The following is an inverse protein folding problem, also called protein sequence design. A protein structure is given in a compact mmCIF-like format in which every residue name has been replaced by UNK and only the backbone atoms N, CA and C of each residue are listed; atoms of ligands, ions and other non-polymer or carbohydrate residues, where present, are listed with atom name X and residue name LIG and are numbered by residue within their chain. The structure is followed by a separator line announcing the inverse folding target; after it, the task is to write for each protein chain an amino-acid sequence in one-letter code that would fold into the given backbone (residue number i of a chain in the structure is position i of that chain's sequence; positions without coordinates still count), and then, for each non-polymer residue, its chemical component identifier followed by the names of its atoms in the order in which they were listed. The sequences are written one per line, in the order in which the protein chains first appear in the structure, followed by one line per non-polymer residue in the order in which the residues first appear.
data_IF_619400405971
#
_entry.id   IF_619400405971
#
_cell.length_a   1.000
_cell.length_b   1.000
_cell.length_c   1.000
_cell.angle_alpha   90.00
_cell.angle_beta   90.00
_cell.angle_gamma   90.00
#
_symmetry.space_group_name_H-M   'P 1'
#
loop_
_entity.id
_entity.type
_entity.pdbx_description
1 polymer ?
#
# COMPACT_ATOMS: atom_id res chain seq x y z
N UNK A 1 -3.12 -1.90 -9.05
CA UNK A 1 -1.98 -0.43 -9.00
C UNK A 1 -2.27 0.89 -8.63
N UNK A 2 -2.26 1.35 -7.53
CA UNK A 2 -1.87 2.62 -7.36
C UNK A 2 -0.73 3.60 -7.21
N UNK A 3 -1.07 5.12 -7.53
CA UNK A 3 0.23 5.74 -7.34
C UNK A 3 -0.23 6.81 -6.29
N UNK A 4 1.14 7.51 -5.91
CA UNK A 4 0.62 8.66 -4.40
C UNK A 4 2.40 9.15 -4.74
N UNK A 5 2.76 10.38 -4.04
CA UNK A 5 3.45 11.36 -3.98
C UNK A 5 3.78 11.39 -2.53
N UNK A 6 4.64 11.27 -2.20
CA UNK A 6 5.26 11.03 -0.32
C UNK A 6 7.01 12.02 -0.40
N UNK A 7 6.66 12.49 0.51
CA UNK A 7 7.69 13.76 0.30
C UNK A 7 8.41 14.36 -0.73
N UNK A 8 7.38 14.27 -1.50
CA UNK A 8 7.89 14.92 -3.35
C UNK A 8 8.38 13.59 -4.16
N UNK A 9 8.68 12.65 -3.70
CA UNK A 9 8.61 11.35 -4.41
C UNK A 9 7.57 10.33 -4.98
N UNK A 10 7.42 10.59 -6.37
CA UNK A 10 6.44 9.68 -7.08
C UNK A 10 6.35 7.64 -6.78
N UNK A 11 5.46 7.24 -5.51
CA UNK A 11 5.27 6.34 -5.42
C UNK A 11 4.47 4.96 -5.72
N UNK A 12 4.87 3.57 -6.29
CA UNK A 12 3.38 3.26 -6.72
C UNK A 12 3.51 1.36 -5.52
N UNK A 13 2.22 1.53 -5.39
CA UNK A 13 1.45 0.20 -5.18
C UNK A 13 0.95 -0.48 -5.60
N UNK A 14 1.60 -1.80 -5.55
CA UNK A 14 0.76 -3.09 -6.38
C UNK A 14 0.62 -3.96 -5.43
N UNK A 15 -0.92 -4.35 -5.68
CA UNK A 15 -1.21 -5.70 -5.07
C UNK A 15 -1.07 -6.77 -6.08
N UNK A 16 -0.94 -7.79 -5.14
CA UNK A 16 -0.27 -9.39 -5.91
C UNK A 16 -1.56 -10.35 -5.73
N UNK A 17 -0.85 -11.59 -6.26
CA UNK A 17 -1.93 -12.89 -6.30
C UNK A 17 -0.88 -13.80 -5.13
N UNK A 18 -0.30 -13.60 -4.89
CA UNK A 18 0.62 -13.96 -3.41
C UNK A 18 0.66 -13.59 -2.30
N UNK A 19 -0.73 -12.82 -2.44
CA UNK A 19 -1.25 -12.24 -1.24
C UNK A 19 -0.44 -11.00 -0.27
N UNK A 20 0.42 -10.62 -0.90
CA UNK A 20 1.64 -9.20 -0.57
C UNK A 20 0.86 -7.93 -1.42
N UNK A 21 1.19 -6.77 -0.72
CA UNK A 21 1.39 -5.33 -1.66
C UNK A 21 3.05 -5.07 -1.53
N UNK A 22 3.49 -4.52 -2.95
CA UNK A 22 4.94 -3.98 -3.56
C UNK A 22 4.39 -2.67 -2.93
N UNK A 23 5.63 -1.67 -2.69
CA UNK A 23 5.76 -0.09 -2.87
C UNK A 23 7.24 -0.13 -3.35
N UNK A 24 6.95 0.48 -4.25
CA UNK A 24 8.53 1.46 -4.85
C UNK A 24 8.66 2.57 -4.98
N UNK A 25 9.59 3.09 -4.86
CA UNK A 25 10.08 4.79 -5.77
C UNK A 25 10.15 4.50 -6.74
N UNK A 26 9.19 5.53 -7.97
CA UNK A 26 9.27 5.13 -8.79
C UNK A 26 10.42 6.35 -9.64
N UNK A 27 11.47 6.76 -8.65
CA UNK A 27 12.27 8.04 -8.98
C UNK A 27 13.58 7.38 -9.79
N UNK A 28 13.71 5.85 -9.23
CA UNK A 28 14.71 5.36 -8.93
C UNK A 28 14.83 3.23 -9.43
N UNK A 29 12.98 3.01 -9.37
CA UNK A 29 12.57 2.12 -9.87
C UNK A 29 13.13 1.17 -8.42
N UNK A 30 13.30 1.64 -7.36
CA UNK A 30 14.16 0.82 -6.27
C UNK A 30 12.69 0.21 -5.40
N UNK A 31 12.34 -0.70 -4.94
CA UNK A 31 11.34 -1.36 -3.83
C UNK A 31 11.60 -0.86 -2.48
N UNK A 32 10.91 -0.17 -2.02
CA UNK A 32 11.06 0.32 -0.94
C UNK A 32 10.72 -0.85 0.23
N UNK A 33 9.15 -1.44 0.02
CA UNK A 33 8.86 -2.29 0.99
C UNK A 33 7.60 -3.54 0.26
N UNK A 34 7.11 -4.86 1.02
CA UNK A 34 6.89 -5.32 0.66
C UNK A 34 5.83 -5.25 2.35
N UNK A 35 4.29 -5.36 2.23
CA UNK A 35 3.53 -5.09 3.29
C UNK A 35 2.34 -6.41 2.80
N UNK A 36 2.57 -6.73 3.97
CA UNK A 36 2.37 -8.74 4.53
C UNK A 36 0.86 -8.18 5.30
N UNK A 37 -0.06 -9.32 4.66
CA UNK A 37 -1.17 -9.64 6.01
C UNK A 37 -2.66 -9.96 5.53
N UNK A 38 -2.55 -9.68 4.38
CA UNK A 38 -3.66 -10.18 3.55
C UNK A 38 -3.38 -11.80 3.21
N UNK A 39 -4.31 -13.02 3.55
CA UNK A 39 -4.68 -13.98 3.09
C UNK A 39 -5.29 -14.57 2.09
N UNK A 40 -5.06 -13.72 0.74
CA UNK A 40 -5.94 -13.57 -0.33
C UNK A 40 -5.28 -12.84 -1.68
N UNK A 41 -5.45 -12.93 -2.69
CA UNK A 41 -5.03 -12.01 -3.78
C UNK A 41 -5.60 -10.75 -3.53
N UNK A 42 -4.29 -9.39 -3.59
CA UNK A 42 -5.02 -8.57 -3.27
C UNK A 42 -5.43 -7.81 -4.89
N UNK A 43 -6.90 -7.20 -5.06
CA UNK A 43 -7.23 -6.88 -6.23
C UNK A 43 -7.47 -6.09 -6.21
N UNK A 44 -7.65 -4.57 -5.10
CA UNK A 44 -8.19 -3.43 -4.93
C UNK A 44 -6.77 -2.69 -4.44
N UNK A 45 -6.42 -1.68 -4.97
CA UNK A 45 -4.90 -0.27 -4.31
C UNK A 45 -5.93 0.68 -4.42
N UNK A 46 -6.31 1.51 -3.13
CA UNK A 46 -6.21 3.10 -3.30
C UNK A 46 -5.16 4.12 -2.29
N UNK A 47 -4.74 5.18 -2.64
CA UNK A 47 -4.07 6.21 -2.12
C UNK A 47 -4.82 7.09 -1.72
N UNK A 48 -4.52 7.85 -0.69
CA UNK A 48 -5.03 8.79 0.37
C UNK A 48 -3.97 9.73 1.12
N UNK A 49 -4.94 10.94 1.47
CA UNK A 49 -3.72 11.60 2.90
C UNK A 49 -4.46 12.29 3.45
N UNK A 50 -4.30 11.11 5.10
CA UNK A 50 -4.81 12.05 6.03
C UNK A 50 -4.11 12.59 6.62
N UNK A 51 -4.77 13.84 7.33
CA UNK A 51 -3.60 14.60 8.46
C UNK A 51 -2.71 15.12 7.82
N UNK A 52 -1.67 14.53 6.49
CA UNK A 52 -0.34 15.21 6.07
C UNK A 52 0.00 13.53 5.97
N UNK A 53 -0.92 12.73 6.43
CA UNK A 53 -0.25 11.13 6.54
C UNK A 53 -0.55 10.15 5.39
N UNK A 54 0.03 10.03 4.51
CA UNK A 54 0.11 8.89 3.14
C UNK A 54 -0.38 7.66 3.44
N UNK A 55 -1.63 7.26 2.96
CA UNK A 55 -2.83 6.16 3.24
C UNK A 55 -2.68 4.93 2.04
N UNK A 56 -2.45 3.94 2.01
CA UNK A 56 -2.53 2.84 1.18
C UNK A 56 -4.18 2.11 2.11
N UNK A 57 -5.26 2.35 0.93
CA UNK A 57 -6.60 1.04 1.42
C UNK A 57 -6.24 0.03 0.45
N UNK A 58 -6.67 -1.14 0.96
CA UNK A 58 -6.61 -2.19 0.12
C UNK A 58 -7.86 -3.18 0.47
N UNK A 59 -7.77 -3.83 -1.15
CA UNK A 59 -9.03 -5.05 -0.80
C UNK A 59 -8.64 -6.16 -1.51
N UNK A 60 -9.29 -7.28 -1.13
CA UNK A 60 -8.67 -8.58 -1.67
C UNK A 60 -9.54 -9.71 -1.41
N UNK A 61 -9.27 -11.15 -1.80
CA UNK A 61 -10.00 -12.24 -1.79
C UNK A 61 -10.54 -13.02 -0.58
N UNK A 62 -9.67 -12.34 0.49
CA UNK A 62 -9.54 -12.08 1.71
C UNK A 62 -10.89 -11.72 2.49
N UNK A 63 -11.66 -11.13 2.13
CA UNK A 63 -13.23 -10.58 2.02
C UNK A 63 -12.32 -9.45 3.47
N UNK A 64 -11.05 -9.30 3.45
CA UNK A 64 -10.85 -8.05 4.27
C UNK A 64 -10.67 -6.89 3.55
N UNK A 65 -10.95 -5.48 4.59
CA UNK A 65 -10.00 -4.17 4.00
C UNK A 65 -8.83 -3.74 4.91
N UNK A 66 -7.50 -3.90 4.37
CA UNK A 66 -6.77 -2.92 4.98
C UNK A 66 -5.85 -1.73 5.16
N UNK A 67 -5.74 -1.22 6.34
CA UNK A 67 -5.19 0.36 5.83
C UNK A 67 -4.08 0.36 6.37
N UNK A 68 -2.85 1.34 5.56
CA UNK A 68 -1.63 0.81 5.70
C UNK A 68 -1.20 2.12 5.83
N UNK A 69 -0.13 2.93 6.75
CA UNK A 69 0.66 3.63 6.69
C UNK A 69 1.92 3.95 5.80
N UNK A 70 1.87 4.50 4.93
CA UNK A 70 2.80 4.37 3.59
C UNK A 70 4.55 5.00 4.45
N UNK A 71 4.37 6.01 5.12
CA UNK A 71 5.38 6.65 5.95
C UNK A 71 6.36 5.51 6.19
N UNK A 72 5.77 4.17 6.81
CA UNK A 72 6.68 3.44 8.01
C UNK A 72 6.36 1.83 7.25
N UNK A 73 5.28 1.78 6.65
CA UNK A 73 4.83 0.88 5.49
C UNK A 73 3.69 -0.51 6.61
N UNK A 74 3.72 0.46 7.97
CA UNK A 74 2.87 -0.34 9.19
C UNK A 74 1.43 -0.27 8.81
N UNK A 75 0.93 -1.49 8.90
CA UNK A 75 -0.96 -1.60 9.55
C UNK A 75 -1.60 -0.91 10.55
N UNK A 76 -2.29 0.08 9.89
CA UNK A 76 -3.10 0.66 10.79
C UNK A 76 -4.18 -0.15 10.79
N UNK A 77 -4.06 -0.80 12.26
CA UNK A 77 -4.73 -1.60 12.50
C UNK A 77 -6.33 -0.93 13.01
N UNK A 78 -7.71 -1.04 13.00
CA UNK A 78 -8.58 -0.38 13.16
C UNK A 78 -8.95 -0.36 14.09
N UNK A 79 -9.51 0.87 14.56
CA UNK A 79 -10.37 1.30 15.89
C UNK A 79 -11.10 0.35 16.25
#
# INVERSE_FOLDING_TARGET
VACTEIDGRPIAITGGSDETLRVWDLTDGTPLTTLTGHTGTVTAVACTEIDGRPIAITGGSDETLRVWDLTDGTPLTAL
#
